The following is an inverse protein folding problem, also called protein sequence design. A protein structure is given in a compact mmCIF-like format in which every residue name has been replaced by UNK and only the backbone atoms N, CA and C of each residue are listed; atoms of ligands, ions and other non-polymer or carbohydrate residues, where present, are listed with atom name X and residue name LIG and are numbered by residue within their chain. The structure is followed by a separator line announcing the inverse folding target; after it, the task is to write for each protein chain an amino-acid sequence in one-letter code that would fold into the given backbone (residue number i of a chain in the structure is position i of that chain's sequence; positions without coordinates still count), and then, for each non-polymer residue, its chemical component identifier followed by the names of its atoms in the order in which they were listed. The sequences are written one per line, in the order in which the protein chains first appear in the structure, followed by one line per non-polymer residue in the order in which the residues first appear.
data_IF_798442433867
#
_entry.id   IF_798442433867
#
_cell.length_a   1.000
_cell.length_b   1.000
_cell.length_c   1.000
_cell.angle_alpha   90.00
_cell.angle_beta   90.00
_cell.angle_gamma   90.00
#
_symmetry.space_group_name_H-M   'P 1'
#
loop_
_entity.id
_entity.type
_entity.pdbx_description
1 polymer ?
#
# COMPACT_ATOMS: atom_id res chain seq x y z
N UNK A 1 12.86 -10.41 11.61
CA UNK A 1 12.65 -9.15 10.71
C UNK A 1 11.17 -9.44 9.82
N UNK A 2 10.59 -8.37 9.81
CA UNK A 2 8.97 -8.76 9.25
C UNK A 2 9.45 -8.39 7.55
N UNK A 3 8.92 -9.44 7.00
CA UNK A 3 9.15 -9.28 5.33
C UNK A 3 8.53 -8.36 4.88
N UNK A 4 8.53 -7.57 3.67
CA UNK A 4 7.36 -6.53 3.22
C UNK A 4 6.94 -7.64 1.63
N UNK A 5 5.57 -7.67 1.95
CA UNK A 5 5.35 -8.61 0.72
C UNK A 5 5.12 -7.84 -0.27
N UNK A 6 5.46 -7.54 -1.63
CA UNK A 6 5.55 -6.69 -2.66
C UNK A 6 4.86 -7.65 -3.77
N UNK A 7 3.88 -7.04 -4.69
CA UNK A 7 3.96 -7.63 -6.45
C UNK A 7 4.96 -7.15 -7.09
N UNK A 8 5.31 -7.77 -8.06
CA UNK A 8 6.23 -6.82 -9.18
C UNK A 8 5.97 -5.60 -9.44
N UNK A 9 4.21 -5.28 -9.68
CA UNK A 9 3.44 -4.18 -9.94
C UNK A 9 3.85 -2.88 -8.84
N UNK A 10 3.76 -3.69 -7.20
CA UNK A 10 3.83 -2.68 -6.17
C UNK A 10 5.41 -2.42 -6.29
N UNK A 11 6.17 -3.17 -6.09
CA UNK A 11 7.74 -3.02 -6.39
C UNK A 11 8.16 -1.87 -7.82
N UNK A 12 7.41 -2.00 -8.84
CA UNK A 12 7.84 -1.18 -9.37
C UNK A 12 7.48 0.61 -9.01
N UNK A 13 6.20 0.82 -8.77
CA UNK A 13 5.50 1.90 -7.96
C UNK A 13 6.36 2.17 -7.22
N UNK A 14 6.89 1.34 -6.15
CA UNK A 14 7.85 2.13 -4.97
C UNK A 14 9.10 2.21 -6.02
N UNK A 15 9.87 2.02 -6.62
CA UNK A 15 10.98 2.04 -6.88
C UNK A 15 10.80 3.68 -8.02
N UNK A 16 9.78 4.14 -8.51
CA UNK A 16 9.15 5.10 -9.36
C UNK A 16 8.86 6.14 -8.40
N UNK A 17 8.44 5.98 -7.12
CA UNK A 17 8.79 7.25 -6.39
C UNK A 17 9.74 7.52 -5.47
N UNK A 18 10.84 6.23 -5.49
CA UNK A 18 11.87 6.55 -4.93
C UNK A 18 12.86 7.51 -5.40
N UNK A 19 12.79 7.52 -6.59
CA UNK A 19 13.38 7.98 -8.33
C UNK A 19 12.96 9.06 -7.99
N UNK A 20 11.95 9.57 -8.27
CA UNK A 20 10.77 10.79 -8.26
C UNK A 20 11.97 11.55 -7.18
N UNK A 21 11.15 11.33 -5.40
CA UNK A 21 12.18 11.84 -4.55
C UNK A 21 13.71 12.34 -4.43
N UNK A 22 14.29 11.10 -5.25
CA UNK A 22 15.87 11.50 -4.93
C UNK A 22 16.12 12.08 -6.56
N UNK A 23 15.61 12.50 -7.15
CA UNK A 23 16.01 13.33 -8.52
C UNK A 23 15.46 14.18 -8.82
N UNK A 24 13.74 14.89 -8.31
CA UNK A 24 13.23 15.70 -9.05
C UNK A 24 13.07 16.48 -6.95
N UNK A 25 12.24 15.73 -6.19
CA UNK A 25 12.00 16.87 -5.20
C UNK A 25 13.01 17.06 -3.92
N UNK A 26 14.14 16.14 -4.35
CA UNK A 26 15.17 16.58 -2.90
C UNK A 26 15.70 17.63 -3.66
N UNK A 27 15.66 18.23 -5.45
CA UNK A 27 16.35 19.05 -5.90
C UNK A 27 15.37 20.36 -5.82
N UNK A 28 14.16 20.14 -6.26
CA UNK A 28 13.31 20.81 -5.59
C UNK A 28 13.38 21.64 -4.02
N UNK A 29 13.93 21.21 -2.99
CA UNK A 29 13.70 21.86 -1.69
C UNK A 29 15.24 22.50 -1.49
N UNK A 30 16.14 21.75 -2.29
CA UNK A 30 17.37 22.45 -1.95
C UNK A 30 17.46 23.90 -2.30
N UNK A 31 16.44 23.97 -3.20
CA UNK A 31 16.08 25.19 -4.25
C UNK A 31 15.52 26.07 -3.31
N UNK A 32 14.29 25.87 -3.17
CA UNK A 32 13.70 26.28 -1.89
C UNK A 32 14.33 26.55 -1.06
N UNK A 33 15.22 26.24 0.23
CA UNK A 33 16.13 26.17 1.03
C UNK A 33 17.18 27.24 0.67
N UNK A 34 17.84 27.85 -0.54
CA UNK A 34 18.42 28.42 -0.93
C UNK A 34 17.78 29.23 -1.21
N UNK A 35 16.55 29.82 -1.71
CA UNK A 35 15.91 30.88 -2.26
C UNK A 35 15.50 31.62 -0.80
N UNK A 36 14.44 30.79 1.06
CA UNK A 36 14.66 30.86 1.68
C UNK A 36 15.60 31.36 2.25
N UNK A 37 16.80 31.16 2.58
CA UNK A 37 18.40 31.75 2.82
C UNK A 37 18.17 33.06 2.38
N UNK A 38 18.22 33.42 1.05
CA UNK A 38 18.31 34.48 0.27
C UNK A 38 17.55 35.31 1.25
N UNK A 39 16.77 35.05 2.10
CA UNK A 39 15.60 36.56 2.40
C UNK A 39 16.35 37.21 3.89
N UNK A 40 17.78 36.65 4.55
CA UNK A 40 17.89 37.14 5.57
C UNK A 40 17.44 36.49 6.63
N UNK A 41 16.47 37.00 7.38
CA UNK A 41 16.07 36.34 8.54
C UNK A 41 15.45 35.11 8.54
N UNK A 42 16.09 34.07 9.07
CA UNK A 42 15.59 32.84 8.94
C UNK A 42 14.38 32.63 10.31
N UNK A 43 14.56 32.90 11.35
CA UNK A 43 13.97 32.89 12.85
C UNK A 43 12.07 32.92 12.48
N UNK A 44 11.83 33.82 11.70
CA UNK A 44 10.71 34.20 11.13
C UNK A 44 9.95 33.75 10.25
N UNK A 45 11.03 32.87 9.32
CA UNK A 45 10.86 32.96 7.91
C UNK A 45 10.12 31.57 8.09
N UNK A 46 8.71 31.72 7.29
CA UNK A 46 7.54 30.66 6.81
C UNK A 46 8.19 29.63 5.83
N UNK A 47 8.32 30.01 4.58
CA UNK A 47 9.39 29.86 3.52
C UNK A 47 10.30 28.92 4.13
N UNK A 48 11.02 29.08 5.04
CA UNK A 48 12.50 27.80 5.48
C UNK A 48 11.81 26.79 6.02
N UNK A 49 10.94 27.14 7.15
CA UNK A 49 10.60 26.27 8.24
C UNK A 49 9.80 25.32 7.62
N UNK A 50 9.05 25.57 6.40
CA UNK A 50 8.30 24.68 5.09
C UNK A 50 9.09 23.91 4.69
N UNK A 51 10.10 24.30 4.18
CA UNK A 51 10.72 23.79 3.32
C UNK A 51 12.17 22.86 4.01
N UNK A 52 12.26 23.01 5.18
CA UNK A 52 13.01 22.41 6.35
C UNK A 52 11.95 20.96 6.73
N UNK A 53 10.64 21.25 6.65
CA UNK A 53 9.88 20.13 7.00
C UNK A 53 9.53 19.28 5.99
N UNK A 54 9.37 19.64 4.67
CA UNK A 54 9.39 18.87 3.46
C UNK A 54 10.69 18.22 2.83
N UNK A 55 11.68 18.67 3.61
CA UNK A 55 13.62 17.80 3.59
C UNK A 55 13.00 16.55 4.50
N UNK A 56 12.35 16.76 5.69
CA UNK A 56 12.43 15.76 6.87
C UNK A 56 11.58 14.79 6.31
N UNK A 57 10.42 15.23 6.03
CA UNK A 57 9.29 14.31 5.53
C UNK A 57 9.68 13.70 4.13
N UNK A 58 10.09 14.23 3.07
CA UNK A 58 11.13 13.54 1.94
C UNK A 58 12.22 12.30 2.27
N UNK A 59 13.26 12.71 2.98
CA UNK A 59 14.47 12.18 3.45
C UNK A 59 13.64 10.51 4.27
N UNK A 60 12.24 10.97 5.45
CA UNK A 60 11.89 10.04 6.16
C UNK A 60 11.49 8.68 5.05
N UNK A 61 10.65 9.31 4.14
CA UNK A 61 9.83 8.67 3.31
C UNK A 61 10.78 7.78 2.03
N UNK A 62 11.99 8.40 1.62
CA UNK A 62 13.25 7.22 1.40
C UNK A 62 13.66 6.63 1.84
N UNK A 63 13.84 6.43 3.24
CA UNK A 63 14.82 5.66 4.18
C UNK A 63 13.41 4.49 4.40
N UNK A 64 11.83 4.70 4.19
CA UNK A 64 10.72 3.65 4.35
C UNK A 64 10.79 2.75 2.78
N UNK A 65 10.76 3.27 1.92
CA UNK A 65 10.97 2.84 0.60
C UNK A 65 12.70 1.69 0.60
N UNK A 66 13.06 2.66 0.68
CA UNK A 66 14.66 2.16 0.45
C UNK A 66 14.45 0.62 1.49
N UNK A 67 14.07 0.64 2.23
CA UNK A 67 13.80 -0.12 3.77
C UNK A 67 13.09 -1.31 2.80
N UNK A 68 11.56 -0.84 2.84
CA UNK A 68 10.68 -2.00 1.76
C UNK A 68 10.86 -2.51 0.71
N UNK A 69 12.01 -1.59 -0.32
CA UNK A 69 12.31 -2.37 -1.68
C UNK A 69 13.56 -3.42 -0.70
N UNK A 70 14.20 -3.26 -0.23
CA UNK A 70 15.52 -3.93 0.63
C UNK A 70 15.15 -5.26 1.01
N UNK A 71 14.04 -5.07 2.04
CA UNK A 71 13.66 -6.14 2.07
C UNK A 71 11.85 -7.02 1.68
N UNK A 72 11.82 -6.71 0.44
CA UNK A 72 10.68 -7.27 0.18
C UNK A 72 10.91 -8.63 -0.69
N UNK A 73 9.89 -9.40 -0.29
CA UNK A 73 9.90 -10.61 -0.81
C UNK A 73 8.49 -10.20 -2.13
N UNK A 74 8.72 -10.41 -3.38
CA UNK A 74 8.29 -10.71 -4.70
C UNK A 74 7.31 -11.83 -4.74
N UNK A 75 5.87 -11.45 -4.73
CA UNK A 75 5.16 -13.01 -4.64
C UNK A 75 4.19 -12.62 -5.94
N UNK A 76 3.53 -13.45 -7.12
CA UNK A 76 3.06 -13.76 -8.10
C UNK A 76 1.72 -14.77 -7.80
N UNK A 77 0.44 -14.41 -8.38
CA UNK A 77 -0.66 -14.94 -8.64
C UNK A 77 -0.19 -16.84 -9.39
N UNK A 78 -0.40 -17.66 -8.36
CA UNK A 78 -0.49 -19.15 -8.93
C UNK A 78 -1.06 -19.76 -10.01
N UNK A 79 -0.77 -20.39 -11.04
CA UNK A 79 -1.46 -20.79 -11.82
C UNK A 79 -3.00 -21.80 -11.34
N UNK A 80 -3.42 -21.79 -10.32
CA UNK A 80 -4.10 -22.74 -10.05
C UNK A 80 -5.78 -21.70 -9.71
N UNK A 81 -6.61 -21.75 -10.87
CA UNK A 81 -7.77 -21.17 -11.40
C UNK A 81 -8.66 -21.32 -10.90
N UNK A 82 -8.89 -22.08 -9.46
CA UNK A 82 -9.89 -21.86 -8.77
C UNK A 82 -10.08 -21.32 -7.34
N UNK A 83 -8.41 -20.81 -7.05
CA UNK A 83 -7.97 -20.69 -5.65
C UNK A 83 -7.88 -18.73 -5.88
N UNK A 84 -8.48 -17.96 -4.56
CA UNK A 84 -8.54 -16.33 -4.72
C UNK A 84 -6.99 -15.96 -3.61
N UNK A 85 -5.95 -15.84 -5.27
CA UNK A 85 -5.11 -15.31 -4.93
C UNK A 85 -4.33 -14.10 -4.94
N UNK A 86 -3.67 -13.79 -4.75
CA UNK A 86 -2.90 -12.22 -5.17
C UNK A 86 -3.12 -11.59 -6.27
N UNK A 87 -3.41 -10.94 -6.84
CA UNK A 87 -3.86 -10.05 -8.41
C UNK A 87 -5.22 -10.39 -8.85
N UNK A 88 -6.02 -11.18 -7.84
CA UNK A 88 -7.08 -11.74 -8.74
C UNK A 88 -8.08 -10.58 -7.90
N UNK A 89 -8.92 -11.18 -8.88
CA UNK A 89 -10.51 -10.55 -8.46
C UNK A 89 -11.30 -11.87 -8.11
N UNK A 90 -12.48 -11.31 -6.79
CA UNK A 90 -13.62 -12.59 -6.61
C UNK A 90 -14.91 -11.45 -6.25
N UNK A 91 -16.02 -12.18 -7.02
CA UNK A 91 -17.26 -11.89 -6.10
C UNK A 91 -17.31 -12.19 -4.62
N UNK A 92 -17.21 -11.41 -3.41
CA UNK A 92 -17.52 -11.86 -2.23
C UNK A 92 -18.49 -11.72 -1.63
N UNK A 93 -19.45 -12.50 -0.50
CA UNK A 93 -20.43 -12.15 -0.06
C UNK A 93 -20.32 -11.97 1.42
N UNK A 94 -20.25 -10.36 1.85
CA UNK A 94 -20.61 -10.17 3.11
C UNK A 94 -21.50 -10.55 4.56
N UNK A 95 -21.62 -11.38 4.96
CA UNK A 95 -22.87 -12.16 5.64
C UNK A 95 -23.50 -10.87 6.75
N UNK A 96 -22.81 -10.10 7.09
CA UNK A 96 -23.05 -8.90 8.31
C UNK A 96 -24.10 -8.00 7.68
N UNK A 97 -23.85 -7.47 6.66
CA UNK A 97 -24.33 -6.14 5.83
C UNK A 97 -25.06 -6.96 4.52
N UNK A 98 -25.19 -8.19 4.18
CA UNK A 98 -25.96 -9.13 3.19
C UNK A 98 -25.69 -8.43 1.28
N UNK A 99 -24.34 -8.23 1.78
CA UNK A 99 -23.84 -7.31 0.58
C UNK A 99 -23.09 -8.61 -0.42
N UNK A 100 -22.68 -8.26 -1.68
CA UNK A 100 -21.78 -8.66 -2.57
C UNK A 100 -20.86 -7.47 -3.09
N UNK A 101 -19.89 -8.12 -3.21
CA UNK A 101 -18.54 -6.52 -3.68
C UNK A 101 -17.41 -7.48 -4.51
N UNK A 102 -16.99 -6.77 -5.55
CA UNK A 102 -15.56 -7.25 -6.36
C UNK A 102 -14.43 -6.91 -5.54
N UNK A 103 -13.88 -7.77 -4.75
CA UNK A 103 -12.76 -7.94 -4.26
C UNK A 103 -11.55 -8.15 -4.98
N UNK A 104 -10.39 -7.24 -4.83
CA UNK A 104 -8.97 -7.75 -5.69
C UNK A 104 -7.82 -7.50 -4.46
N UNK A 105 -7.18 -9.10 -4.41
CA UNK A 105 -6.44 -9.01 -3.60
C UNK A 105 -5.12 -8.85 -3.68
N UNK A 106 -4.49 -7.70 -3.47
CA UNK A 106 -3.07 -6.88 -3.92
C UNK A 106 -2.13 -7.06 -2.48
N UNK A 107 -0.98 -6.31 -3.03
CA UNK A 107 0.02 -5.76 -1.87
C UNK A 107 -0.28 -5.17 -0.85
N UNK A 108 -0.11 -4.65 0.35
CA UNK A 108 0.25 -3.52 1.11
C UNK A 108 0.18 -2.38 0.19
N UNK A 109 1.11 -2.36 -0.28
CA UNK A 109 1.13 -0.95 -1.25
C UNK A 109 0.53 -0.42 -2.19
N UNK A 110 -0.49 -1.55 -2.47
CA UNK A 110 -1.22 -1.32 -3.76
C UNK A 110 -2.68 -1.33 -3.18
N UNK A 111 -2.99 -1.50 -2.04
CA UNK A 111 -4.62 -1.12 -1.50
C UNK A 111 -5.20 -0.01 -1.20
N UNK A 112 -6.30 -0.51 -1.51
CA UNK A 112 -7.18 0.20 -1.73
C UNK A 112 -8.52 0.50 -1.42
N UNK A 113 -8.55 0.14 -0.35
CA UNK A 113 -9.93 -0.10 0.94
C UNK A 113 -11.53 0.54 -0.20
N UNK A 114 -11.24 2.21 -0.73
CA UNK A 114 -12.44 2.32 -1.25
C UNK A 114 -12.90 2.04 -2.73
N UNK A 115 -11.80 1.10 -3.47
CA UNK A 115 -11.87 0.30 -4.53
C UNK A 115 -11.92 -1.05 -4.07
N UNK A 116 -11.60 -1.78 -2.91
CA UNK A 116 -12.22 -3.24 -2.96
C UNK A 116 -10.79 -3.61 -3.35
N UNK A 117 -9.68 -2.87 -3.09
CA UNK A 117 -8.59 -3.42 -3.43
C UNK A 117 -7.67 -4.12 -2.09
N UNK A 118 -7.93 -5.16 -1.65
CA UNK A 118 -7.79 -5.35 -0.08
C UNK A 118 -6.54 -6.15 -0.22
N UNK A 119 -5.26 -5.70 0.92
CA UNK A 119 -3.80 -6.53 1.27
C UNK A 119 -4.73 -7.48 1.56
N UNK A 120 -3.61 -8.33 1.45
CA UNK A 120 -3.47 -10.33 1.65
C UNK A 120 -2.89 -10.43 3.24
N UNK A 121 -2.64 -8.88 3.56
CA UNK A 121 -1.57 -8.96 5.33
C UNK A 121 -2.71 -8.17 5.79
N UNK A 122 -4.20 -7.53 5.93
CA UNK A 122 -5.14 -7.21 6.16
C UNK A 122 -5.99 -8.46 6.68
N UNK A 123 -6.85 -8.10 7.96
CA UNK A 123 -7.59 -8.91 8.45
C UNK A 123 -8.76 -10.09 7.01
N UNK A 124 -9.19 -8.77 6.29
CA UNK A 124 -10.01 -9.76 5.21
C UNK A 124 -9.37 -10.09 4.37
N UNK A 125 -8.35 -9.82 3.94
CA UNK A 125 -7.05 -10.15 2.93
C UNK A 125 -6.43 -11.44 3.24
N UNK A 126 -6.33 -11.65 4.64
CA UNK A 126 -6.04 -13.20 5.33
C UNK A 126 -6.98 -14.25 5.56
N UNK A 127 -8.34 -13.59 5.52
CA UNK A 127 -9.12 -14.78 5.55
C UNK A 127 -9.71 -15.04 4.10
N UNK A 128 -9.66 -14.25 3.18
CA UNK A 128 -9.98 -14.57 1.83
C UNK A 128 -8.67 -14.96 1.25
N UNK A 129 -7.77 -15.05 0.93
CA UNK A 129 -6.27 -15.41 0.66
C UNK A 129 -6.11 -16.50 0.55
N UNK A 130 -6.45 -17.56 -0.46
CA UNK A 130 -5.98 -18.92 -0.46
C UNK A 130 -7.33 -19.77 -0.33
N UNK A 131 -8.45 -19.24 -0.63
CA UNK A 131 -9.71 -19.87 -0.41
C UNK A 131 -10.22 -20.35 -1.99
N UNK A 132 -10.89 -21.48 -1.88
CA UNK A 132 -12.03 -21.90 -3.25
C UNK A 132 -13.02 -21.26 -3.28
N UNK A 133 -13.76 -21.46 -4.63
CA UNK A 133 -15.42 -20.80 -4.77
C UNK A 133 -16.07 -21.57 -3.94
N UNK A 134 -17.12 -20.89 -3.23
CA UNK A 134 -17.57 -21.70 -2.40
C UNK A 134 -17.31 -21.60 -1.00
N UNK A 135 -16.00 -21.66 -0.79
CA UNK A 135 -15.48 -21.33 0.65
C UNK A 135 -16.01 -19.99 1.67
N UNK A 136 -16.13 -20.17 2.72
CA UNK A 136 -16.05 -19.87 3.72
C UNK A 136 -15.33 -19.26 4.85
N UNK A 137 -15.14 -18.12 5.16
CA UNK A 137 -14.08 -17.58 6.28
C UNK A 137 -15.07 -16.57 6.95
N UNK A 138 -14.68 -16.69 8.54
CA UNK A 138 -14.61 -15.37 9.30
C UNK A 138 -13.23 -14.56 9.38
N UNK A 139 -14.01 -13.52 9.45
CA UNK A 139 -12.90 -12.49 9.60
C UNK A 139 -12.90 -12.00 11.18
N UNK A 140 -11.80 -11.43 11.60
CA UNK A 140 -11.69 -10.82 12.66
C UNK A 140 -10.97 -9.40 12.79
N UNK A 141 -11.60 -8.89 13.08
CA UNK A 141 -11.25 -7.03 12.55
C UNK A 141 -11.18 -6.58 14.58
N UNK A 142 -10.92 -5.43 14.28
CA UNK A 142 -11.02 -4.59 15.91
C UNK A 142 -12.09 -4.72 16.12
N UNK A 143 -12.97 -4.58 15.45
CA UNK A 143 -14.15 -3.96 15.47
C UNK A 143 -15.45 -4.90 15.82
N UNK A 144 -15.24 -6.16 15.64
CA UNK A 144 -16.09 -7.52 15.87
C UNK A 144 -15.45 -8.73 14.68
N UNK A 145 -16.27 -9.80 14.55
CA UNK A 145 -16.42 -10.25 13.47
C UNK A 145 -17.52 -10.49 12.82
N UNK A 146 -17.51 -10.71 11.41
CA UNK A 146 -17.96 -11.47 10.47
C UNK A 146 -17.72 -12.26 9.03
N UNK A 147 -18.89 -13.15 8.88
CA UNK A 147 -18.42 -14.30 7.47
C UNK A 147 -18.18 -13.37 6.36
N UNK A 148 -17.65 -14.51 5.76
CA UNK A 148 -17.27 -14.02 4.00
C UNK A 148 -17.57 -14.97 3.53
N UNK A 149 -17.76 -15.22 2.34
CA UNK A 149 -17.62 -16.44 0.78
C UNK A 149 -17.22 -15.88 -0.45
N UNK A 150 -16.09 -16.85 -0.35
CA UNK A 150 -16.22 -16.46 -2.44
C UNK A 150 -17.15 -16.73 -3.14
N UNK A 151 -17.40 -16.38 -3.64
CA UNK A 151 -18.75 -16.67 -4.40
C UNK A 151 -18.46 -17.29 -5.96
N UNK A 152 -17.58 -16.58 -6.25
CA UNK A 152 -16.78 -16.36 -7.86
C UNK A 152 -15.55 -15.98 -8.02
N UNK A 153 -14.72 -16.46 -8.79
CA UNK A 153 -13.62 -15.89 -9.28
C UNK A 153 -13.63 -15.07 -10.87
N UNK A 154 -13.32 -14.12 -10.89
CA UNK A 154 -13.26 -13.33 -12.27
C UNK A 154 -12.10 -13.30 -13.17
#
# INVERSE_FOLDING_TARGET
MQDVILTEAGKKKLEEELEYLKTVKRVEIKAALKAARAQGDLSENADYSAAKEDQSMTETRIQELEYQLKNAVIIESSLETDVFDINRTALVKFYDVDEIEEVTLVSSVESDVKNMRISIESPLGKALFRLKVGDKATVISPDGSYDVEVEKLL
#
